data_IF_045354511779
#
_entry.id   IF_045354511779
#
_cell.length_a   1.000
_cell.length_b   1.000
_cell.length_c   1.000
_cell.angle_alpha   90.00
_cell.angle_beta   90.00
_cell.angle_gamma   90.00
#
_symmetry.space_group_name_H-M   'P 1'
#
loop_
_entity.id
_entity.type
_entity.pdbx_description
1 polymer ?
#
# COMPACT_ATOMS: atom_id res chain seq x y z
N UNK A 1 20.75 17.31 0.01
CA UNK A 1 19.76 16.31 0.62
C UNK A 1 18.22 16.34 -0.23
N UNK A 2 18.21 14.70 -0.44
CA UNK A 2 17.09 14.54 -1.30
C UNK A 2 15.89 14.59 -0.65
N UNK A 3 14.81 14.56 -1.04
CA UNK A 3 13.37 14.13 -0.85
C UNK A 3 12.98 12.73 -0.68
N UNK A 4 12.47 12.24 0.17
CA UNK A 4 12.35 10.72 0.07
C UNK A 4 10.98 10.66 -1.02
N UNK A 5 11.03 9.36 -1.44
CA UNK A 5 9.56 8.64 -1.96
C UNK A 5 9.14 7.77 -1.72
N UNK A 6 7.91 7.59 -0.91
CA UNK A 6 7.03 6.92 -0.76
C UNK A 6 5.52 7.37 -1.38
N UNK A 7 5.46 5.72 -1.80
CA UNK A 7 4.08 5.51 -2.53
C UNK A 7 3.03 5.41 -2.21
N UNK A 8 3.35 5.13 -0.62
CA UNK A 8 2.30 5.03 0.06
C UNK A 8 1.62 6.14 0.70
N UNK A 9 2.06 7.18 0.70
CA UNK A 9 2.17 8.58 1.31
C UNK A 9 1.94 9.66 0.25
N UNK A 10 2.57 9.38 -0.72
CA UNK A 10 2.70 10.71 -1.89
C UNK A 10 2.38 10.24 -3.66
N UNK A 11 1.61 8.66 -3.43
CA UNK A 11 1.65 8.27 -4.79
C UNK A 11 2.84 8.14 -5.56
N UNK A 12 2.32 7.08 -6.96
CA UNK A 12 3.08 6.26 -7.81
C UNK A 12 3.62 7.30 -9.12
N UNK A 13 2.87 8.68 -9.45
CA UNK A 13 3.20 9.74 -10.33
C UNK A 13 3.41 11.21 -10.12
N UNK A 14 4.49 11.92 -10.51
CA UNK A 14 5.22 13.10 -10.92
C UNK A 14 5.43 13.44 -12.25
N UNK A 15 4.59 14.01 -12.62
CA UNK A 15 4.74 15.18 -13.86
C UNK A 15 5.23 16.30 -13.65
N UNK A 16 6.80 16.74 -13.78
CA UNK A 16 7.59 17.84 -13.86
C UNK A 16 7.74 18.38 -14.88
N UNK A 17 7.39 19.31 -14.89
CA UNK A 17 7.94 20.79 -16.15
C UNK A 17 9.13 21.64 -15.93
N UNK A 18 9.99 21.20 -16.87
CA UNK A 18 11.50 21.71 -17.09
C UNK A 18 11.22 22.44 -17.97
N UNK A 19 11.67 23.89 -17.68
CA UNK A 19 11.28 25.12 -18.35
C UNK A 19 13.31 25.43 -18.53
N UNK A 20 13.39 25.55 -19.34
CA UNK A 20 15.10 26.36 -19.93
C UNK A 20 14.82 27.07 -20.97
N UNK A 21 15.92 28.42 -20.48
CA UNK A 21 15.53 30.09 -20.84
C UNK A 21 16.98 30.14 -21.45
N UNK A 22 17.23 30.61 -22.57
CA UNK A 22 17.84 31.75 -23.32
C UNK A 22 18.13 32.74 -22.71
N UNK A 23 19.36 33.74 -22.98
CA UNK A 23 19.97 34.64 -22.66
C UNK A 23 19.86 35.77 -23.75
N UNK A 24 18.65 35.14 -24.92
CA UNK A 24 18.65 35.95 -26.23
C UNK A 24 17.76 36.90 -25.77
N UNK A 25 17.63 38.35 -26.60
CA UNK A 25 16.31 39.12 -26.66
C UNK A 25 16.12 39.40 -28.24
N UNK A 26 14.80 39.00 -28.20
CA UNK A 26 13.84 38.14 -27.18
C UNK A 26 14.43 36.97 -26.66
N UNK A 27 14.11 36.48 -25.74
CA UNK A 27 14.58 35.31 -24.46
C UNK A 27 13.43 34.00 -25.36
N UNK A 28 14.33 32.90 -25.38
CA UNK A 28 13.44 31.96 -25.95
C UNK A 28 13.28 31.14 -24.66
N UNK A 29 12.06 29.99 -24.66
CA UNK A 29 11.60 29.23 -23.70
C UNK A 29 11.29 27.52 -24.42
N UNK A 30 12.18 27.16 -23.84
CA UNK A 30 11.55 25.65 -24.14
C UNK A 30 11.22 24.98 -23.17
N UNK A 31 10.08 24.29 -23.13
CA UNK A 31 9.43 23.40 -22.10
C UNK A 31 9.44 21.80 -22.44
N UNK A 32 10.09 21.19 -21.30
CA UNK A 32 9.78 19.62 -21.72
C UNK A 32 9.16 18.64 -20.43
N UNK A 33 8.29 18.02 -20.64
CA UNK A 33 7.79 17.23 -19.49
C UNK A 33 8.67 15.84 -19.25
N UNK A 34 8.71 15.96 -17.80
CA UNK A 34 9.43 14.77 -17.26
C UNK A 34 8.57 14.01 -16.37
N UNK A 35 8.07 12.76 -16.33
CA UNK A 35 7.21 11.64 -16.49
C UNK A 35 7.95 11.05 -15.16
N UNK A 36 7.96 11.11 -14.03
CA UNK A 36 7.92 10.17 -13.33
C UNK A 36 7.20 9.25 -12.39
N UNK A 37 7.48 7.91 -12.23
CA UNK A 37 6.80 6.74 -11.57
C UNK A 37 7.46 5.97 -10.20
N UNK A 38 6.90 6.14 -9.12
CA UNK A 38 7.83 6.04 -8.40
C UNK A 38 7.23 4.80 -8.44
N UNK A 39 8.07 3.38 -8.19
CA UNK A 39 8.13 2.04 -7.89
C UNK A 39 7.59 1.66 -6.89
N UNK A 40 6.38 1.25 -6.16
CA UNK A 40 6.15 0.16 -4.80
C UNK A 40 7.01 -0.49 -4.53
N UNK A 41 8.07 -0.71 -3.31
CA UNK A 41 8.49 -1.86 -2.72
C UNK A 41 8.14 -2.02 -0.95
N UNK A 42 7.93 -3.42 -1.15
CA UNK A 42 7.59 -4.29 -0.40
C UNK A 42 8.40 -3.28 1.27
N UNK A 43 7.76 -2.83 2.16
CA UNK A 43 8.58 -2.07 3.28
C UNK A 43 7.60 -1.45 4.04
N UNK A 44 6.44 -2.24 4.26
CA UNK A 44 4.98 -2.22 5.27
C UNK A 44 4.81 -3.48 5.24
N UNK A 45 4.62 -4.12 6.79
CA UNK A 45 4.40 -4.97 7.36
C UNK A 45 3.08 -5.32 7.47
N UNK A 46 2.49 -6.69 7.06
CA UNK A 46 0.96 -7.02 6.92
C UNK A 46 0.36 -6.64 8.30
N UNK A 47 -1.14 -6.56 8.50
CA UNK A 47 -1.47 -6.13 9.94
C UNK A 47 -3.37 -6.77 9.55
N UNK A 48 -3.64 -6.74 11.43
CA UNK A 48 -4.57 -7.38 11.22
C UNK A 48 -5.77 -6.16 11.68
N UNK A 49 -7.15 -5.97 11.37
CA UNK A 49 -7.51 -5.13 11.36
C UNK A 49 -8.39 -5.18 12.90
N UNK A 50 -8.15 -6.50 13.44
CA UNK A 50 -9.04 -6.55 14.64
C UNK A 50 -7.45 -7.26 15.75
N UNK A 51 -6.67 -6.65 15.98
CA UNK A 51 -5.33 -7.24 16.88
C UNK A 51 -6.00 -8.18 18.19
N UNK A 52 -7.40 -8.21 18.80
CA UNK A 52 -7.77 -9.26 19.24
C UNK A 52 -9.39 -9.99 19.31
N UNK A 53 -9.46 -10.83 18.80
CA UNK A 53 -10.78 -11.43 18.85
C UNK A 53 -10.99 -12.54 19.70
N UNK A 54 -12.28 -12.36 20.53
CA UNK A 54 -12.79 -12.72 21.11
C UNK A 54 -13.98 -13.71 20.89
N UNK A 55 -14.51 -15.15 21.18
CA UNK A 55 -15.09 -16.10 20.57
C UNK A 55 -16.08 -16.46 22.21
N UNK A 56 -17.40 -16.52 22.23
CA UNK A 56 -17.84 -17.42 23.16
C UNK A 56 -18.39 -18.68 22.80
N UNK A 57 -17.92 -19.63 23.26
CA UNK A 57 -18.26 -21.57 23.07
C UNK A 57 -19.29 -21.50 24.21
N UNK A 58 -20.61 -22.39 23.95
CA UNK A 58 -21.08 -22.81 24.88
C UNK A 58 -20.49 -24.18 25.48
N UNK A 59 -20.59 -24.66 26.86
CA UNK A 59 -19.72 -25.41 27.53
C UNK A 59 -20.48 -26.99 27.10
N UNK A 60 -20.91 -26.94 26.45
CA UNK A 60 -21.99 -28.44 26.47
C UNK A 60 -22.48 -28.44 24.61
N UNK A 61 -21.63 -28.42 24.06
CA UNK A 61 -22.16 -28.14 22.35
C UNK A 61 -22.31 -29.36 22.22
N UNK A 62 -23.60 -30.03 21.00
CA UNK A 62 -23.67 -30.65 20.65
C UNK A 62 -22.60 -31.79 19.92
N UNK A 63 -22.59 -32.83 19.30
CA UNK A 63 -21.39 -33.65 18.50
C UNK A 63 -21.44 -32.73 16.82
N UNK A 64 -20.45 -32.46 16.52
CA UNK A 64 -20.57 -31.72 15.16
C UNK A 64 -21.40 -30.53 14.76
N UNK A 65 -21.43 -29.84 16.17
CA UNK A 65 -21.89 -28.15 16.00
C UNK A 65 -20.92 -27.55 15.44
N UNK A 66 -20.90 -26.27 14.38
CA UNK A 66 -20.33 -25.57 13.81
C UNK A 66 -20.07 -24.56 15.08
N UNK A 67 -19.09 -24.81 15.60
CA UNK A 67 -18.71 -23.31 16.61
C UNK A 67 -18.36 -22.13 16.20
N UNK A 68 -19.19 -20.88 16.93
CA UNK A 68 -19.23 -19.79 16.09
C UNK A 68 -17.51 -19.26 16.08
N UNK A 69 -16.84 -19.91 15.65
CA UNK A 69 -15.34 -19.51 15.37
C UNK A 69 -15.56 -18.97 13.94
N UNK A 70 -15.19 -17.57 13.61
CA UNK A 70 -14.74 -17.40 12.84
C UNK A 70 -13.46 -18.00 11.77
N UNK A 71 -13.66 -18.92 10.82
CA UNK A 71 -12.33 -19.42 10.34
C UNK A 71 -11.23 -18.68 9.63
N UNK A 72 -11.47 -17.31 9.72
CA UNK A 72 -10.79 -16.68 8.76
C UNK A 72 -10.18 -15.36 9.06
N UNK A 73 -8.74 -15.40 9.73
CA UNK A 73 -8.14 -13.86 9.50
C UNK A 73 -7.37 -13.81 8.68
N UNK A 74 -7.75 -12.20 7.98
CA UNK A 74 -7.37 -11.97 7.02
C UNK A 74 -6.48 -11.05 7.60
N UNK A 75 -5.56 -11.09 7.03
CA UNK A 75 -4.24 -10.06 7.24
C UNK A 75 -4.14 -9.16 5.88
N UNK A 76 -4.06 -7.44 6.24
CA UNK A 76 -3.85 -6.75 5.44
C UNK A 76 -2.23 -6.40 4.79
N UNK A 77 -1.91 -6.19 3.78
CA UNK A 77 -0.58 -5.30 3.53
C UNK A 77 -0.92 -4.11 2.19
N UNK A 78 -0.53 -3.02 2.71
CA UNK A 78 -0.95 -1.90 2.27
C UNK A 78 -0.18 -1.73 0.75
N UNK A 79 1.10 -2.57 0.53
CA UNK A 79 2.11 -2.20 -0.79
C UNK A 79 1.21 -3.36 -1.60
N UNK A 80 1.66 -2.57 -2.92
CA UNK A 80 1.03 -3.34 -4.22
C UNK A 80 2.11 -4.13 -4.72
N UNK A 81 3.40 -4.67 -4.29
CA UNK A 81 4.74 -5.55 -4.41
C UNK A 81 4.86 -6.15 -3.81
N UNK A 82 4.26 -6.72 -2.47
CA UNK A 82 4.58 -7.54 -1.63
C UNK A 82 3.37 -8.28 -2.44
N UNK A 83 3.37 -9.37 -1.68
CA UNK A 83 2.48 -10.87 -2.13
C UNK A 83 1.33 -10.91 -1.12
N UNK A 84 0.16 -11.01 -1.84
CA UNK A 84 -1.44 -11.58 -1.39
C UNK A 84 -1.18 -12.54 -1.00
N UNK A 85 -0.22 -12.97 -0.18
CA UNK A 85 -0.72 -14.06 0.45
C UNK A 85 -1.54 -13.55 1.70
N UNK A 86 -2.59 -13.60 1.13
CA UNK A 86 -3.86 -14.04 2.15
C UNK A 86 -3.41 -15.50 2.53
N UNK A 87 -2.62 -15.21 3.89
CA UNK A 87 -2.12 -16.09 5.20
C UNK A 87 -3.73 -16.47 5.58
N UNK A 88 -4.23 -17.88 5.09
CA UNK A 88 -5.66 -17.84 5.74
C UNK A 88 -5.30 -18.75 6.67
N UNK A 89 -4.56 -18.57 7.84
CA UNK A 89 -4.34 -19.65 9.23
C UNK A 89 -5.62 -20.58 9.77
N UNK A 90 -5.75 -21.79 9.11
CA UNK A 90 -6.56 -22.40 9.15
C UNK A 90 -6.37 -23.19 10.46
#
# INVERSE_FOLDING_TARGET
RGADLDVNRYGERYNLTVAVFDMGSPQRIGNCLVAITVIDVNNQRPYFDTLIRRETIPENPTINQPLPISPQYTAKDPDTTANCSTASST
#
